data_IF_690365418212
#
_entry.id   IF_690365418212
#
_cell.length_a   1.000
_cell.length_b   1.000
_cell.length_c   1.000
_cell.angle_alpha   90.00
_cell.angle_beta   90.00
_cell.angle_gamma   90.00
#
_symmetry.space_group_name_H-M   'P 1'
#
loop_
_entity.id
_entity.type
_entity.pdbx_description
1 polymer ?
#
# COMPACT_ATOMS: atom_id res chain seq x y z
N UNK A 1 -16.78 15.51 -24.83
CA UNK A 1 -16.41 14.39 -24.43
C UNK A 1 -15.65 14.75 -23.14
N UNK A 2 -16.06 14.52 -22.07
CA UNK A 2 -15.42 14.18 -20.62
C UNK A 2 -15.56 12.84 -19.97
N UNK A 3 -14.87 11.66 -20.88
CA UNK A 3 -14.30 10.50 -19.95
C UNK A 3 -13.48 10.76 -18.72
N UNK A 4 -13.69 11.13 -18.01
CA UNK A 4 -12.66 10.76 -17.05
C UNK A 4 -11.44 10.00 -17.04
N UNK A 5 -10.36 10.08 -17.52
CA UNK A 5 -9.25 8.51 -18.20
C UNK A 5 -8.61 8.28 -17.13
N UNK A 6 -9.69 8.55 -15.93
CA UNK A 6 -8.66 7.79 -14.32
C UNK A 6 -8.91 6.14 -14.26
N UNK A 7 -7.87 5.94 -14.98
CA UNK A 7 -7.03 4.38 -14.43
C UNK A 7 -7.23 3.33 -15.89
N UNK A 8 -6.19 3.53 -16.56
CA UNK A 8 -5.12 2.49 -16.79
C UNK A 8 -4.89 1.79 -15.36
N UNK A 9 -5.08 1.82 -14.70
CA UNK A 9 -4.29 1.41 -13.21
C UNK A 9 -3.05 0.36 -13.80
N UNK A 10 -1.94 1.24 -13.49
CA UNK A 10 -0.61 0.49 -13.81
C UNK A 10 -0.53 -0.54 -12.39
N UNK A 11 -0.59 -1.62 -12.97
CA UNK A 11 -0.34 -2.65 -11.74
C UNK A 11 0.75 -3.44 -11.87
N UNK A 12 1.96 -3.72 -11.14
CA UNK A 12 3.16 -4.23 -11.82
C UNK A 12 2.66 -5.65 -11.25
N UNK A 13 3.56 -6.75 -12.38
CA UNK A 13 3.56 -8.03 -11.85
C UNK A 13 4.39 -8.36 -9.96
N UNK A 14 3.58 -9.29 -9.67
CA UNK A 14 4.03 -9.62 -8.48
C UNK A 14 3.35 -8.56 -7.21
N UNK A 15 2.77 -7.31 -7.58
CA UNK A 15 2.27 -6.94 -6.59
C UNK A 15 1.16 -7.27 -5.80
N UNK A 16 0.32 -7.94 -5.90
CA UNK A 16 -0.44 -8.87 -4.96
C UNK A 16 0.11 -10.27 -4.51
N UNK A 17 1.63 -10.99 -4.86
CA UNK A 17 1.88 -11.20 -4.36
C UNK A 17 2.54 -11.33 -3.00
N UNK A 18 3.45 -9.65 -3.03
CA UNK A 18 3.85 -9.11 -2.63
C UNK A 18 2.80 -8.25 -1.00
N UNK A 19 1.94 -7.98 -1.38
CA UNK A 19 0.82 -7.84 -0.11
C UNK A 19 0.15 -8.61 0.06
N UNK A 20 0.18 -10.33 -0.27
CA UNK A 20 0.25 -11.63 0.49
C UNK A 20 0.43 -11.60 1.30
N UNK A 21 1.81 -11.64 1.37
CA UNK A 21 3.65 -11.69 2.17
C UNK A 21 3.03 -10.59 3.50
N UNK A 22 3.15 -9.55 2.87
CA UNK A 22 2.56 -8.54 4.32
C UNK A 22 1.48 -8.44 4.95
N UNK A 23 -0.05 -9.19 4.00
CA UNK A 23 -1.02 -9.53 4.93
C UNK A 23 -0.76 -10.79 5.96
N UNK A 24 0.19 -11.33 5.76
CA UNK A 24 0.40 -12.99 6.27
C UNK A 24 1.59 -12.80 7.24
N UNK A 25 2.14 -11.38 7.35
CA UNK A 25 3.34 -11.72 8.33
C UNK A 25 3.06 -11.24 9.60
N UNK A 26 3.52 -12.08 10.35
CA UNK A 26 3.10 -11.88 11.80
C UNK A 26 1.67 -12.11 12.39
N UNK A 27 1.21 -12.94 11.64
CA UNK A 27 -0.17 -13.38 11.52
C UNK A 27 -0.57 -14.66 11.80
N UNK A 28 -0.08 -15.42 12.98
CA UNK A 28 -0.21 -16.92 13.30
C UNK A 28 -2.09 -16.99 13.36
N UNK A 29 -3.08 -17.59 12.00
CA UNK A 29 -3.99 -17.64 12.32
C UNK A 29 -5.36 -16.86 12.31
N UNK A 30 -5.42 -15.63 12.37
CA UNK A 30 -6.56 -14.33 11.58
C UNK A 30 -6.26 -13.04 11.12
N UNK A 31 -6.99 -13.71 10.07
CA UNK A 31 -7.27 -12.44 8.86
C UNK A 31 -7.04 -12.15 7.78
N UNK A 32 -7.39 -12.52 6.85
CA UNK A 32 -6.89 -12.35 5.37
C UNK A 32 -7.01 -10.99 5.00
N UNK A 33 -6.06 -9.83 5.75
CA UNK A 33 -5.76 -8.79 4.81
C UNK A 33 -4.55 -7.80 6.00
N UNK A 34 -4.09 -6.43 4.95
CA UNK A 34 -3.13 -6.11 5.36
C UNK A 34 -3.53 -5.03 6.89
N UNK A 35 -2.77 -5.22 7.75
CA UNK A 35 -2.65 -4.08 8.80
C UNK A 35 -2.66 -3.32 8.73
N UNK A 36 -2.65 -2.25 9.44
CA UNK A 36 -2.28 -0.75 9.79
C UNK A 36 -0.76 -0.96 9.80
N UNK A 37 -0.28 -1.60 10.50
CA UNK A 37 1.13 -1.84 11.24
C UNK A 37 1.90 -2.54 9.71
N UNK A 38 1.10 -3.15 9.04
CA UNK A 38 2.26 -3.99 8.35
C UNK A 38 2.21 -3.12 6.99
N UNK A 39 1.14 -2.32 6.82
CA UNK A 39 1.30 -1.46 5.49
C UNK A 39 1.69 -0.39 5.59
N UNK A 40 2.21 0.44 7.43
CA UNK A 40 3.32 1.22 7.49
C UNK A 40 4.40 0.73 7.12
N UNK A 41 4.91 -0.87 7.60
CA UNK A 41 6.40 -1.13 7.35
C UNK A 41 6.61 -1.63 6.16
N UNK A 42 5.26 -1.71 5.13
CA UNK A 42 5.60 -1.86 3.82
C UNK A 42 5.85 -0.47 3.00
N UNK A 43 5.32 0.75 3.62
CA UNK A 43 5.43 1.74 3.25
C UNK A 43 6.93 2.23 3.16
N UNK A 44 7.48 2.05 4.83
CA UNK A 44 8.52 2.51 4.87
C UNK A 44 9.53 1.69 4.10
N UNK A 45 9.71 0.12 3.53
CA UNK A 45 10.66 -0.21 3.32
C UNK A 45 10.51 0.15 1.74
N UNK A 46 9.23 0.60 1.16
CA UNK A 46 9.31 1.08 -0.11
C UNK A 46 9.74 2.41 -0.43
N UNK A 47 10.79 3.15 0.99
CA UNK A 47 11.46 4.40 1.15
C UNK A 47 10.06 5.13 0.66
N UNK A 48 8.47 4.61 1.28
CA UNK A 48 7.42 5.81 1.15
C UNK A 48 7.48 6.79 1.93
N UNK A 49 7.77 6.92 3.04
CA UNK A 49 7.25 7.49 4.52
C UNK A 49 8.45 8.67 4.60
N UNK A 50 9.48 8.63 3.93
CA UNK A 50 10.40 9.71 4.20
C UNK A 50 9.77 11.21 3.59
N UNK A 51 10.21 12.18 4.31
CA UNK A 51 9.92 13.48 3.90
C UNK A 51 10.89 13.58 2.14
N UNK A 52 11.07 12.75 1.39
CA UNK A 52 11.29 13.01 -0.02
C UNK A 52 10.38 12.48 -0.68
N UNK A 53 9.35 11.87 -0.45
CA UNK A 53 7.91 11.16 -0.99
C UNK A 53 7.02 12.43 -1.00
N UNK A 54 7.05 13.27 0.61
CA UNK A 54 6.21 14.56 0.82
C UNK A 54 4.20 13.64 1.55
N UNK A 55 4.95 12.08 1.86
CA UNK A 55 3.94 11.49 2.26
C UNK A 55 4.25 11.39 3.49
N UNK A 56 3.69 12.17 4.78
CA UNK A 56 3.83 11.77 6.31
C UNK A 56 3.10 10.63 6.85
N UNK A 57 3.55 9.91 7.70
CA UNK A 57 2.71 8.71 8.80
C UNK A 57 1.38 8.90 9.07
N UNK A 58 1.32 10.19 9.42
CA UNK A 58 0.17 10.84 9.73
C UNK A 58 -0.96 10.67 8.04
N UNK A 59 -0.45 10.94 7.26
CA UNK A 59 -1.56 10.59 5.92
C UNK A 59 -1.65 9.13 6.11
N UNK A 60 -0.47 7.96 5.75
CA UNK A 60 -0.43 7.41 5.65
C UNK A 60 -1.54 6.32 6.71
N UNK A 61 -1.97 7.04 7.97
CA UNK A 61 -2.68 6.49 9.19
C UNK A 61 -4.02 6.93 8.53
N UNK A 62 -4.07 8.38 7.80
CA UNK A 62 -5.43 9.03 7.35
C UNK A 62 -6.02 8.05 6.36
N UNK A 63 -5.41 7.69 5.77
CA UNK A 63 -5.71 7.31 4.28
C UNK A 63 -5.95 5.60 4.57
N UNK A 64 -5.00 5.03 5.96
CA UNK A 64 -6.01 3.25 6.27
C UNK A 64 -7.19 3.42 6.36
N UNK A 65 -7.28 4.56 7.61
CA UNK A 65 -8.51 4.72 8.53
C UNK A 65 -9.66 5.18 7.13
N UNK A 66 -9.45 5.53 6.55
CA UNK A 66 -10.48 5.93 5.82
C UNK A 66 -10.95 4.90 5.10
N UNK A 67 -9.68 3.77 4.14
CA UNK A 67 -10.65 2.67 3.29
C UNK A 67 -10.45 1.39 4.02
N UNK A 68 -10.37 1.11 5.49
CA UNK A 68 -10.42 0.29 5.99
C UNK A 68 -12.27 0.69 6.61
N UNK A 69 -12.35 1.68 6.36
CA UNK A 69 -13.84 2.15 7.21
C UNK A 69 -14.27 1.02 7.85
N UNK A 70 -13.65 1.32 9.48
CA UNK A 70 -14.22 0.71 10.57
C UNK A 70 -13.39 -0.64 10.53
N UNK A 71 -13.08 -1.57 9.77
CA UNK A 71 -12.74 -2.81 10.01
C UNK A 71 -10.95 -2.27 10.16
N UNK A 72 -10.56 -3.84 10.45
CA UNK A 72 -8.85 -3.76 10.86
C UNK A 72 -8.04 -4.17 9.99
N UNK A 73 -8.06 -4.78 8.95
CA UNK A 73 -7.62 -4.77 8.03
C UNK A 73 -7.97 -4.16 6.18
N UNK A 74 -7.20 -4.14 5.07
CA UNK A 74 -7.16 -3.82 4.40
C UNK A 74 -7.31 -5.06 3.05
N UNK A 75 -8.15 -5.42 2.42
CA UNK A 75 -8.03 -5.96 1.46
C UNK A 75 -7.30 -5.74 0.31
N UNK A 76 -7.32 -6.43 -1.19
CA UNK A 76 -6.00 -5.92 -2.03
C UNK A 76 -6.61 -4.60 -2.92
N UNK A 77 -7.64 -4.57 -2.90
CA UNK A 77 -8.71 -3.62 -3.68
C UNK A 77 -8.90 -2.28 -3.10
N UNK A 78 -9.18 -2.23 -1.71
CA UNK A 78 -8.71 -1.08 -0.22
C UNK A 78 -7.46 -0.72 -0.64
N UNK A 79 -6.45 -1.61 -0.30
CA UNK A 79 -5.03 -1.10 -0.70
C UNK A 79 -4.93 -0.36 -1.83
N UNK A 80 -4.98 -0.92 -3.37
CA UNK A 80 -5.44 0.09 -4.62
C UNK A 80 -5.98 1.69 -4.35
N UNK A 81 -7.15 1.13 -4.29
CA UNK A 81 -7.83 2.89 -3.72
C UNK A 81 -7.16 3.48 -2.82
N UNK A 82 -6.35 3.30 -2.07
CA UNK A 82 -5.90 4.38 -1.01
C UNK A 82 -4.38 4.56 -1.63
N UNK A 83 -4.29 3.54 -2.29
CA UNK A 83 -3.10 4.69 -2.97
C UNK A 83 -3.05 5.30 -4.26
N UNK A 84 -4.30 5.01 -5.07
CA UNK A 84 -4.48 6.03 -6.17
C UNK A 84 -5.22 7.46 -5.40
N UNK A 85 -5.97 7.07 -4.18
CA UNK A 85 -6.36 8.38 -3.52
C UNK A 85 -5.26 9.51 -3.07
N UNK A 86 -4.41 8.79 -2.63
CA UNK A 86 -2.91 9.43 -1.92
C UNK A 86 -1.89 9.55 -2.88
N UNK A 87 -2.09 9.37 -4.33
CA UNK A 87 -0.73 9.34 -4.53
C UNK A 87 -0.83 10.35 -6.02
N UNK A 88 -2.74 10.16 -6.38
CA UNK A 88 -2.67 11.39 -7.31
C UNK A 88 -3.17 12.73 -6.69
N UNK A 89 -2.90 12.82 -5.17
CA UNK A 89 -3.07 14.22 -4.63
C UNK A 89 -1.80 14.99 -4.43
N UNK A 90 -0.70 13.74 -4.55
CA UNK A 90 0.82 14.24 -4.23
C UNK A 90 1.65 14.33 -5.47
N UNK A 91 0.93 15.04 -6.56
CA UNK A 91 2.05 15.06 -7.71
C UNK A 91 3.10 13.91 -8.24
N UNK A 92 2.98 12.26 -7.90
CA UNK A 92 3.56 11.86 -8.57
C UNK A 92 3.18 10.78 -9.58
N UNK A 93 3.84 10.00 -9.95
CA UNK A 93 3.28 9.06 -11.27
C UNK A 93 2.54 7.66 -10.26
N UNK A 94 1.48 7.30 -10.42
CA UNK A 94 1.31 5.97 -9.61
C UNK A 94 2.18 5.01 -10.07
N UNK A 95 3.27 4.82 -11.28
CA UNK A 95 4.29 3.55 -11.75
C UNK A 95 5.49 4.09 -10.83
N UNK A 96 5.83 4.60 -10.26
CA UNK A 96 6.92 5.07 -9.52
C UNK A 96 6.61 4.82 -8.03
N UNK A 97 5.59 4.73 -7.30
CA UNK A 97 5.25 3.87 -6.28
C UNK A 97 5.07 2.69 -6.58
N UNK A 98 3.97 1.97 -7.00
CA UNK A 98 4.10 0.42 -7.28
C UNK A 98 5.23 -0.32 -7.44
N UNK A 99 5.96 0.12 -8.76
CA UNK A 99 7.50 -0.21 -8.55
C UNK A 99 8.16 -0.49 -7.51
N UNK A 100 8.15 0.92 -6.57
CA UNK A 100 8.76 0.68 -5.18
C UNK A 100 8.40 0.04 -4.00
N UNK A 101 7.07 -0.37 -4.36
CA UNK A 101 6.33 -1.04 -3.21
C UNK A 101 6.47 -2.38 -4.09
N UNK A 102 6.46 -3.15 -5.31
CA UNK A 102 6.92 -4.59 -5.52
C UNK A 102 8.94 -4.82 -5.27
N UNK A 103 9.56 -3.62 -5.49
CA UNK A 103 10.91 -3.88 -5.26
C UNK A 103 11.08 -3.53 -3.71
N UNK A 104 10.05 -3.20 -2.91
CA UNK A 104 10.27 -3.42 -1.26
C UNK A 104 10.66 -4.84 -1.06
N UNK A 105 11.82 -4.98 -0.28
CA UNK A 105 12.02 -6.58 0.11
C UNK A 105 10.87 -6.57 0.80
N UNK A 106 10.29 -8.35 0.81
CA UNK A 106 9.07 -8.75 1.57
C UNK A 106 9.87 -9.08 3.08
N UNK A 107 9.07 -8.40 3.85
CA UNK A 107 9.83 -8.78 5.16
C UNK A 107 10.57 -9.81 5.58
N UNK A 108 12.33 -8.95 5.93
CA UNK A 108 13.04 -10.11 6.05
C UNK A 108 12.86 -11.15 7.59
N UNK A 109 11.57 -10.61 7.95
CA UNK A 109 11.55 -11.77 9.48
C UNK A 109 10.60 -12.93 9.20
N UNK A 110 10.38 -13.27 7.67
CA UNK A 110 9.94 -14.25 7.04
C UNK A 110 10.74 -15.62 7.12
N UNK A 111 11.65 -15.61 7.52
CA UNK A 111 12.72 -16.31 7.96
C UNK A 111 12.89 -16.76 8.98
N UNK A 112 12.45 -17.66 9.92
CA UNK A 112 13.25 -18.38 11.15
C UNK A 112 12.04 -19.63 10.88
#
# INVERSE_FOLDING_TARGET
MSGCSICGMYEPEGLQEIFDLYSTSGILGFGSGLTKENFKKWMEAAGLTDGQTGCSERDLDEAFEEAVGGKKTLDFRGFKEILIKNLCTKKREPKEYFDKLVGAMAPTDLKK
#
